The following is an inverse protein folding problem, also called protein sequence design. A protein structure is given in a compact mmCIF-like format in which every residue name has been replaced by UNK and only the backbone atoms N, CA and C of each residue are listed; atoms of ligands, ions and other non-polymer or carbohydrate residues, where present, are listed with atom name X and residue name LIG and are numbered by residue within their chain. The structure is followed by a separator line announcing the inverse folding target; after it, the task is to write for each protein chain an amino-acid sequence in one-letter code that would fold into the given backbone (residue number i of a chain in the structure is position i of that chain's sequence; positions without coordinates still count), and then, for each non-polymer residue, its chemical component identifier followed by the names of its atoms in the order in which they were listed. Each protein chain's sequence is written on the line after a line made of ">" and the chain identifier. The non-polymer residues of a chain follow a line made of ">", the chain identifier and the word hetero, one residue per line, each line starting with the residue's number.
data_IF_455408784858
#
_entry.id   IF_455408784858
#
_cell.length_a   1.000
_cell.length_b   1.000
_cell.length_c   1.000
_cell.angle_alpha   90.00
_cell.angle_beta   90.00
_cell.angle_gamma   90.00
#
_symmetry.space_group_name_H-M   'P 1'
#
loop_
_entity.id
_entity.type
_entity.pdbx_description
1 polymer ?
#
# COMPACT_ATOMS: atom_id res chain seq x y z
N UNK A 1 1.52 2.65 -18.24
CA UNK A 1 1.55 4.32 -18.17
C UNK A 1 1.76 4.60 -17.18
N UNK A 2 2.70 5.94 -17.00
CA UNK A 2 2.77 6.48 -15.70
C UNK A 2 1.71 7.59 -15.13
N UNK A 3 1.57 7.68 -13.93
CA UNK A 3 0.27 8.57 -13.64
C UNK A 3 1.13 9.67 -13.11
N UNK A 4 1.04 11.08 -13.94
CA UNK A 4 1.68 12.35 -13.46
C UNK A 4 0.90 13.20 -12.69
N UNK A 5 1.52 13.78 -11.86
CA UNK A 5 1.33 15.16 -10.78
C UNK A 5 2.49 16.27 -11.09
N UNK A 6 1.84 17.31 -11.69
CA UNK A 6 3.09 18.18 -12.23
C UNK A 6 3.92 18.10 -12.99
N UNK A 7 3.58 16.91 -13.85
CA UNK A 7 5.03 16.49 -14.91
C UNK A 7 6.01 14.91 -13.99
N UNK A 8 5.80 14.80 -12.76
CA UNK A 8 6.21 13.97 -11.86
C UNK A 8 5.85 12.50 -11.46
N UNK A 9 6.48 11.60 -11.99
CA UNK A 9 5.45 10.20 -11.50
C UNK A 9 5.59 10.12 -10.20
N UNK A 10 3.98 9.56 -9.78
CA UNK A 10 3.43 9.53 -8.72
C UNK A 10 2.31 8.19 -8.42
N UNK A 11 1.95 7.58 -9.71
CA UNK A 11 1.70 6.10 -9.14
C UNK A 11 2.07 5.53 -11.06
N UNK A 12 1.66 4.31 -11.20
CA UNK A 12 1.97 3.44 -12.45
C UNK A 12 0.62 2.81 -12.91
N UNK A 13 -0.23 2.95 -14.25
CA UNK A 13 -1.49 2.14 -14.52
C UNK A 13 -0.82 1.03 -15.45
N UNK A 14 -1.33 -0.32 -14.91
CA UNK A 14 -0.74 -1.47 -15.88
C UNK A 14 -2.61 -1.86 -16.49
N UNK A 15 -2.55 -2.22 -17.61
CA UNK A 15 -3.73 -2.98 -18.34
C UNK A 15 -3.60 -5.06 -18.56
N UNK A 16 -4.37 -4.87 -18.33
CA UNK A 16 -5.26 -6.11 -18.43
C UNK A 16 -4.52 -7.33 -17.27
N UNK A 17 -4.90 -6.90 -15.27
CA UNK A 17 -4.88 -7.37 -14.76
C UNK A 17 -5.81 -7.32 -13.30
N UNK A 18 -6.03 -7.40 -12.65
CA UNK A 18 -7.15 -7.77 -11.48
C UNK A 18 -7.09 -6.10 -11.50
N UNK A 19 -8.09 -5.58 -11.54
CA UNK A 19 -8.68 -3.86 -10.78
C UNK A 19 -8.25 -3.78 -9.50
N UNK A 20 -7.09 -2.85 -9.15
CA UNK A 20 -6.80 -2.67 -7.86
C UNK A 20 -5.75 -1.71 -7.68
N UNK A 21 -5.40 -1.34 -6.94
CA UNK A 21 -4.07 -0.49 -6.15
C UNK A 21 -3.14 -2.03 -5.87
N UNK A 22 -1.59 -1.75 -6.36
CA UNK A 22 -0.44 -2.64 -5.96
C UNK A 22 -0.03 -1.60 -5.17
N UNK A 23 0.45 -1.81 -3.66
CA UNK A 23 1.62 -1.29 -3.07
C UNK A 23 3.09 -2.39 -4.00
N UNK A 24 3.77 -1.89 -3.75
CA UNK A 24 5.76 -1.91 -4.04
C UNK A 24 6.08 -1.86 -2.71
N UNK A 25 6.67 -2.82 -1.98
CA UNK A 25 7.59 -2.68 -0.97
C UNK A 25 9.29 -2.20 -2.20
N UNK A 26 9.96 -1.57 -1.55
CA UNK A 26 11.58 -1.53 -2.36
C UNK A 26 12.05 -2.57 -1.49
N UNK A 27 12.82 -3.04 -2.60
CA UNK A 27 14.14 -3.94 -2.38
C UNK A 27 15.25 -3.69 -3.28
N UNK A 28 16.61 -4.19 -1.91
CA UNK A 28 17.76 -3.82 -3.06
C UNK A 28 18.31 -5.13 -4.14
N UNK A 29 17.62 -6.54 -3.96
CA UNK A 29 17.33 -7.50 -4.62
C UNK A 29 15.99 -7.99 -4.94
N UNK A 30 15.27 -8.20 -5.89
CA UNK A 30 14.33 -8.55 -6.33
C UNK A 30 14.46 -10.11 -5.74
N UNK A 31 15.31 -10.93 -6.34
CA UNK A 31 15.24 -12.25 -6.74
C UNK A 31 15.21 -12.64 -5.37
N UNK A 32 16.40 -11.86 -4.71
CA UNK A 32 16.43 -12.76 -3.06
C UNK A 32 15.50 -12.59 -2.15
N UNK A 33 14.63 -11.27 -2.40
CA UNK A 33 13.59 -11.07 -1.61
C UNK A 33 12.21 -11.84 -1.54
N UNK A 34 12.03 -12.46 -3.03
CA UNK A 34 11.05 -12.95 -3.57
C UNK A 34 11.40 -14.70 -2.72
N UNK A 35 12.59 -14.84 -2.77
CA UNK A 35 13.18 -16.24 -2.03
C UNK A 35 12.65 -16.31 -0.78
N UNK A 36 13.31 -14.76 0.14
CA UNK A 36 13.02 -14.86 1.38
C UNK A 36 11.34 -15.14 1.66
N UNK A 37 10.38 -14.34 0.59
CA UNK A 37 8.89 -14.22 0.70
C UNK A 37 8.38 -15.79 0.75
N UNK A 38 9.08 -16.69 0.11
CA UNK A 38 8.76 -17.87 -0.02
C UNK A 38 9.26 -19.07 1.29
N UNK A 39 10.78 -18.45 2.03
CA UNK A 39 11.10 -18.67 3.50
C UNK A 39 10.38 -18.73 4.38
N UNK A 40 9.59 -17.40 4.20
CA UNK A 40 8.71 -16.98 5.50
C UNK A 40 7.51 -16.98 5.55
N UNK A 41 6.87 -18.33 4.49
CA UNK A 41 5.65 -18.86 4.33
C UNK A 41 4.21 -18.17 3.19
N UNK A 42 5.19 -17.07 2.48
CA UNK A 42 4.57 -15.97 1.40
C UNK A 42 4.63 -17.20 0.20
N UNK A 43 3.78 -16.65 -0.47
CA UNK A 43 3.66 -17.15 -2.17
C UNK A 43 4.69 -15.90 -3.35
N UNK A 44 5.15 -16.74 -4.44
CA UNK A 44 5.35 -15.93 -5.56
C UNK A 44 4.32 -16.07 -6.42
N UNK A 45 3.05 -14.88 -6.60
CA UNK A 45 2.31 -15.25 -7.67
C UNK A 45 3.31 -14.75 -9.07
N UNK A 46 3.81 -13.59 -9.04
CA UNK A 46 4.78 -13.52 -10.78
C UNK A 46 5.83 -13.28 -10.13
N UNK A 47 6.91 -14.41 -10.74
CA UNK A 47 8.21 -14.19 -10.63
C UNK A 47 8.88 -12.93 -11.19
N UNK A 48 9.73 -13.19 -10.11
CA UNK A 48 10.49 -11.52 -10.64
C UNK A 48 11.11 -11.86 -11.98
N UNK A 49 10.48 -10.28 -12.80
CA UNK A 49 11.22 -10.04 -13.84
C UNK A 49 11.65 -8.84 -14.52
N UNK A 50 12.04 -8.45 -15.36
CA UNK A 50 12.50 -7.00 -15.65
C UNK A 50 11.01 -6.16 -16.35
N UNK A 51 11.35 -4.39 -16.07
CA UNK A 51 10.10 -3.76 -16.57
C UNK A 51 10.81 -3.11 -17.10
N UNK A 52 11.76 -2.79 -18.48
CA UNK A 52 12.61 -2.72 -18.63
C UNK A 52 14.06 -1.66 -17.88
N UNK A 53 14.44 -0.41 -18.52
CA UNK A 53 15.37 0.26 -17.73
C UNK A 53 14.93 0.65 -16.41
N UNK A 54 13.32 1.09 -15.97
CA UNK A 54 13.36 1.34 -14.91
C UNK A 54 13.22 0.62 -13.67
N UNK A 55 13.39 -1.02 -13.48
CA UNK A 55 13.83 -1.55 -12.78
C UNK A 55 13.09 -3.39 -12.77
N UNK A 56 13.81 -3.63 -11.52
CA UNK A 56 13.22 -5.40 -11.46
C UNK A 56 11.96 -5.64 -10.80
N UNK A 57 10.96 -6.28 -10.72
CA UNK A 57 9.79 -6.38 -9.77
C UNK A 57 9.23 -8.20 -9.75
N UNK A 58 8.50 -8.45 -8.68
CA UNK A 58 8.01 -8.99 -8.65
C UNK A 58 6.14 -9.02 -8.11
N UNK A 59 5.46 -9.90 -7.82
CA UNK A 59 3.98 -9.61 -7.49
C UNK A 59 4.26 -11.36 -6.34
N UNK A 60 3.43 -10.78 -5.05
CA UNK A 60 4.15 -11.42 -3.96
C UNK A 60 2.49 -11.68 -3.04
N UNK A 61 2.34 -12.61 -2.31
CA UNK A 61 1.30 -12.61 -1.12
C UNK A 61 1.98 -13.32 0.26
N UNK A 62 1.76 -12.53 1.27
CA UNK A 62 1.97 -12.67 2.54
C UNK A 62 1.00 -14.18 2.76
N UNK A 63 1.24 -14.40 3.73
CA UNK A 63 0.72 -15.58 4.57
C UNK A 63 -0.76 -15.20 5.38
N UNK A 64 -1.30 -13.93 5.31
CA UNK A 64 -2.59 -13.81 5.71
C UNK A 64 -2.86 -13.24 4.12
N UNK A 65 -2.55 -13.41 2.95
CA UNK A 65 -3.22 -13.72 1.72
C UNK A 65 -3.28 -12.04 1.31
N UNK A 66 -2.87 -11.19 1.46
CA UNK A 66 -2.55 -9.93 1.38
C UNK A 66 -1.36 -9.76 0.60
N UNK A 67 -1.76 -9.41 -1.32
CA UNK A 67 -1.15 -9.28 -2.33
C UNK A 67 -0.45 -8.09 -2.44
N UNK A 68 1.12 -7.74 -3.07
CA UNK A 68 2.30 -6.60 -2.71
C UNK A 68 2.93 -6.70 -3.67
N UNK A 69 3.84 -5.87 -4.05
CA UNK A 69 4.73 -6.20 -4.99
C UNK A 69 6.22 -5.77 -4.32
N UNK A 70 6.98 -6.43 -4.82
CA UNK A 70 8.47 -5.99 -4.57
C UNK A 70 9.31 -5.09 -6.08
N UNK A 71 9.77 -4.24 -5.26
CA UNK A 71 10.64 -3.72 -6.63
C UNK A 71 11.82 -2.81 -6.17
N UNK A 72 12.63 -4.00 -7.14
CA UNK A 72 14.43 -3.09 -6.67
C UNK A 72 14.29 -2.21 -8.47
N UNK A 73 14.05 -0.43 -8.05
CA UNK A 73 14.37 0.73 -8.93
C UNK A 73 15.46 0.65 -9.40
N UNK A 74 15.58 1.42 -10.54
CA UNK A 74 16.92 1.50 -11.54
C UNK A 74 16.33 3.04 -11.43
N UNK A 75 15.99 3.68 -12.98
CA UNK A 75 15.44 4.66 -13.59
C UNK A 75 14.32 5.27 -12.80
N UNK A 76 13.59 4.60 -12.46
CA UNK A 76 12.47 4.87 -11.53
C UNK A 76 12.77 3.87 -10.47
N UNK A 77 13.03 5.18 -9.43
CA UNK A 77 12.88 4.27 -7.96
C UNK A 77 11.95 4.11 -7.10
N UNK A 78 10.67 4.61 -7.56
CA UNK A 78 9.47 4.51 -7.08
C UNK A 78 8.75 5.95 -7.45
N UNK A 79 7.55 6.42 -6.25
CA UNK A 79 6.82 7.85 -6.46
C UNK A 79 7.53 8.70 -5.99
N UNK A 80 8.23 9.35 -6.68
CA UNK A 80 9.38 11.16 -6.83
C UNK A 80 8.40 11.96 -6.13
N UNK A 81 6.79 12.48 -5.34
CA UNK A 81 6.18 12.94 -5.06
C UNK A 81 5.57 12.45 -3.66
N UNK A 82 5.34 12.55 -2.66
CA UNK A 82 4.53 11.73 -1.38
C UNK A 82 3.62 12.66 -0.43
N UNK A 83 2.87 12.79 0.48
CA UNK A 83 2.22 13.15 0.99
C UNK A 83 2.88 14.51 1.23
N UNK A 84 1.46 14.91 0.13
CA UNK A 84 1.41 16.18 -0.52
C UNK A 84 0.30 15.97 -1.34
N UNK A 85 -1.12 17.22 -1.16
CA UNK A 85 -2.37 17.04 -1.95
C UNK A 85 -1.88 16.55 -3.53
N UNK A 86 -3.01 15.47 -3.53
CA UNK A 86 -2.73 14.83 -5.48
C UNK A 86 -1.51 13.26 -5.09
N UNK A 87 -1.06 13.11 -4.23
CA UNK A 87 -0.11 12.00 -4.00
C UNK A 87 -0.32 11.23 -2.87
N UNK A 88 0.55 9.81 -3.00
CA UNK A 88 0.32 8.80 -2.57
C UNK A 88 0.36 9.77 -0.79
N UNK A 89 -0.32 9.46 0.43
CA UNK A 89 -0.25 9.66 1.74
C UNK A 89 0.58 8.31 2.43
N UNK A 90 -0.23 7.26 2.45
CA UNK A 90 0.09 6.30 3.37
C UNK A 90 -0.18 4.79 2.77
N UNK A 91 -0.26 3.38 3.17
CA UNK A 91 -0.25 2.42 2.91
C UNK A 91 -0.21 1.75 4.08
N UNK A 92 -1.40 1.05 4.71
CA UNK A 92 -1.55 0.03 6.01
C UNK A 92 -2.18 -1.40 5.11
N UNK A 93 -1.87 -2.25 5.61
CA UNK A 93 -1.93 -3.98 5.59
C UNK A 93 -3.45 -3.80 6.81
N UNK A 94 -4.50 -4.36 6.12
CA UNK A 94 -6.05 -4.14 7.20
C UNK A 94 -6.14 -5.70 6.89
N UNK A 95 -6.43 -6.57 8.19
CA UNK A 95 -6.16 -8.14 8.37
C UNK A 95 -6.99 -9.00 9.42
N UNK A 96 -7.53 -9.94 9.24
CA UNK A 96 -8.36 -10.08 10.18
C UNK A 96 -7.61 -11.20 11.66
N UNK A 97 -6.15 -12.06 11.11
CA UNK A 97 -4.99 -12.30 11.61
C UNK A 97 -3.66 -11.81 11.48
N UNK A 98 -3.42 -10.53 12.06
CA UNK A 98 -2.09 -9.65 11.64
C UNK A 98 -1.33 -10.24 12.26
N UNK A 99 -1.17 -11.21 13.04
CA UNK A 99 0.18 -11.56 14.02
C UNK A 99 1.08 -12.37 13.00
N UNK A 100 0.53 -13.34 11.69
CA UNK A 100 1.76 -13.96 10.96
C UNK A 100 1.85 -12.80 10.09
N UNK A 101 1.30 -11.66 9.41
CA UNK A 101 1.93 -10.80 8.88
C UNK A 101 2.66 -10.06 9.69
N UNK A 102 2.23 -9.79 10.74
CA UNK A 102 3.74 -8.76 11.46
C UNK A 102 5.08 -9.33 11.60
N UNK A 103 4.97 -10.89 11.57
CA UNK A 103 6.18 -11.76 11.58
C UNK A 103 6.83 -11.46 10.35
N UNK A 104 5.94 -11.79 9.67
CA UNK A 104 6.53 -12.11 7.95
C UNK A 104 7.36 -10.65 7.59
N UNK A 105 6.71 -9.72 7.77
CA UNK A 105 7.06 -8.06 7.55
C UNK A 105 8.51 -7.86 8.35
N UNK A 106 8.63 -8.10 9.18
CA UNK A 106 9.97 -8.57 10.15
C UNK A 106 10.85 -9.47 9.54
N UNK A 107 10.64 -10.77 9.23
CA UNK A 107 11.98 -11.53 8.63
C UNK A 107 12.46 -11.32 7.40
N UNK A 108 11.30 -10.71 6.66
CA UNK A 108 11.49 -10.67 5.22
C UNK A 108 12.55 -9.20 5.00
N UNK A 109 12.23 -8.04 5.53
CA UNK A 109 12.65 -6.70 5.23
C UNK A 109 12.93 -5.85 6.69
N UNK A 110 13.30 -7.08 7.60
CA UNK A 110 13.63 -6.27 8.87
C UNK A 110 13.22 -5.33 9.65
N UNK A 111 12.08 -5.06 9.35
CA UNK A 111 11.21 -3.89 10.10
C UNK A 111 11.10 -3.99 10.89
N UNK A 112 11.09 -3.12 12.14
CA UNK A 112 10.73 -3.35 13.30
C UNK A 112 9.02 -2.85 13.63
N UNK A 113 8.81 -3.52 14.49
CA UNK A 113 6.79 -3.59 14.77
C UNK A 113 7.18 -2.47 16.04
N UNK A 114 6.59 -1.20 16.08
CA UNK A 114 6.19 -0.42 16.95
C UNK A 114 4.87 -0.09 17.54
N UNK A 115 4.46 -0.34 19.02
CA UNK A 115 2.62 -0.08 18.73
C UNK A 115 1.98 1.34 18.60
N UNK A 116 0.57 1.55 18.97
CA UNK A 116 0.39 2.47 19.06
C UNK A 116 0.02 3.36 20.18
N UNK A 117 0.76 3.78 21.27
CA UNK A 117 0.33 4.31 22.10
C UNK A 117 -0.71 5.42 22.13
N UNK A 118 -1.08 6.26 21.32
CA UNK A 118 -1.88 7.28 21.16
C UNK A 118 -3.39 6.95 20.95
N UNK A 119 -3.11 5.77 20.02
CA UNK A 119 -4.59 5.15 20.05
C UNK A 119 -5.03 3.36 20.74
N UNK A 120 -4.96 3.83 22.31
CA UNK A 120 -5.38 2.45 22.69
C UNK A 120 -6.69 1.80 22.66
N UNK A 121 -6.39 0.53 22.33
CA UNK A 121 -7.50 -0.23 21.84
C UNK A 121 -7.69 -0.43 20.20
N UNK A 122 -6.90 -0.03 19.76
CA UNK A 122 -6.41 -0.65 18.05
C UNK A 122 -5.76 -1.16 17.81
N UNK A 123 -5.75 -2.09 17.35
CA UNK A 123 -5.01 -3.34 17.30
C UNK A 123 -3.93 -2.95 15.97
N UNK A 124 -3.26 -1.76 15.60
CA UNK A 124 -2.38 -1.49 15.26
C UNK A 124 -0.94 -1.23 15.51
N UNK A 125 -0.22 -1.75 14.49
CA UNK A 125 1.13 -1.95 14.32
C UNK A 125 2.45 -1.33 13.22
N UNK A 126 3.02 -0.22 14.02
CA UNK A 126 3.81 0.80 12.66
C UNK A 126 4.81 -0.63 11.83
N UNK A 127 5.18 -0.29 10.58
CA UNK A 127 6.38 -0.75 10.43
C UNK A 127 7.21 0.11 10.14
N UNK A 128 8.16 0.03 10.76
CA UNK A 128 9.53 1.00 10.39
C UNK A 128 10.70 0.19 9.52
N UNK A 129 11.48 0.92 8.95
CA UNK A 129 12.64 0.79 7.98
C UNK A 129 13.75 0.37 9.54
N UNK A 130 15.03 -0.37 9.53
CA UNK A 130 16.12 -0.35 10.16
C UNK A 130 16.66 1.07 10.55
N UNK A 131 16.39 2.30 9.96
CA UNK A 131 17.00 3.00 10.29
C UNK A 131 15.98 4.48 10.40
N UNK A 132 14.54 3.95 11.35
CA UNK A 132 13.54 4.17 11.70
C UNK A 132 12.78 4.80 11.16
N UNK A 133 12.42 4.97 9.68
CA UNK A 133 11.77 5.69 8.94
C UNK A 133 10.34 4.98 8.78
N UNK A 134 9.24 5.43 8.86
CA UNK A 134 7.64 4.40 9.28
C UNK A 134 7.58 4.36 7.52
N UNK A 135 6.81 3.18 7.38
CA UNK A 135 6.53 2.72 6.09
C UNK A 135 5.01 2.46 5.42
N UNK A 136 4.50 2.41 7.45
CA UNK A 136 2.96 2.03 6.86
C UNK A 136 2.25 1.43 8.37
N UNK A 137 1.77 0.40 8.76
CA UNK A 137 1.58 -0.58 9.26
C UNK A 137 0.40 -1.74 9.50
N UNK A 138 0.37 -2.72 10.06
CA UNK A 138 -0.77 -3.66 10.08
C UNK A 138 -1.90 -3.36 11.29
N UNK A 139 -2.64 -3.53 10.52
CA UNK A 139 -4.37 -3.76 11.53
C UNK A 139 -5.05 -4.80 11.43
N UNK A 140 -5.52 -5.04 12.83
CA UNK A 140 -6.32 -5.97 12.95
C UNK A 140 -7.65 -5.97 12.86
N UNK A 141 -8.47 -6.45 12.06
CA UNK A 141 -9.78 -6.72 11.90
C UNK A 141 -10.22 -7.81 11.55
N UNK A 142 -11.36 -8.41 12.72
CA UNK A 142 -11.62 -9.87 12.31
C UNK A 142 -12.78 -9.73 11.35
N UNK A 143 -13.23 -8.34 10.87
CA UNK A 143 -13.97 -8.52 10.04
C UNK A 143 -13.63 -8.13 8.14
N UNK A 144 -12.33 -8.05 8.09
CA UNK A 144 -11.85 -7.87 7.20
C UNK A 144 -11.56 -8.80 6.21
N UNK A 145 -11.24 -8.62 4.82
CA UNK A 145 -9.92 -9.16 3.47
C UNK A 145 -8.60 -8.89 3.66
N UNK A 146 -8.25 -9.50 4.24
CA UNK A 146 -6.31 -9.13 4.29
C UNK A 146 -5.94 -8.50 2.57
N UNK A 147 -5.15 -7.44 2.63
CA UNK A 147 -5.25 -6.40 2.14
C UNK A 147 -4.54 -5.32 2.06
N UNK A 148 -3.41 -4.74 1.30
CA UNK A 148 -3.00 -3.40 1.42
C UNK A 148 -3.98 -2.19 0.96
N UNK A 149 -4.33 -1.27 1.91
CA UNK A 149 -5.29 -0.21 1.46
C UNK A 149 -3.98 0.88 1.04
N UNK A 150 -4.30 1.66 -0.12
CA UNK A 150 -4.07 3.14 -0.23
C UNK A 150 -4.50 4.49 0.08
N UNK A 151 -3.88 5.20 0.66
CA UNK A 151 -4.66 6.37 0.97
C UNK A 151 -3.79 7.62 0.10
N UNK A 152 -4.35 8.07 -0.62
CA UNK A 152 -4.04 9.63 -1.18
C UNK A 152 -4.46 10.83 -0.24
N UNK A 153 -3.79 11.67 -0.83
CA UNK A 153 -3.66 13.01 0.42
C UNK A 153 -4.73 13.89 -0.38
N UNK A 154 -5.39 14.97 0.12
CA UNK A 154 -6.31 15.72 -0.93
C UNK A 154 -6.40 17.06 -0.20
N UNK A 155 -6.52 18.18 -0.46
CA UNK A 155 -6.85 19.29 -0.33
C UNK A 155 -8.17 19.62 1.30
N UNK A 156 -9.15 18.82 0.40
CA UNK A 156 -10.47 18.25 1.38
C UNK A 156 -10.80 17.06 0.70
N UNK A 157 -11.09 15.83 1.28
CA UNK A 157 -11.07 14.42 1.21
C UNK A 157 -12.72 14.75 0.86
N UNK A 158 -13.53 15.36 1.32
CA UNK A 158 -15.01 15.26 1.02
C UNK A 158 -15.52 15.59 -0.26
N UNK A 159 -14.89 17.05 -0.60
CA UNK A 159 -14.88 17.50 -1.81
C UNK A 159 -13.90 16.58 -3.29
N UNK A 160 -12.91 15.99 -2.95
CA UNK A 160 -12.32 15.20 -3.49
C UNK A 160 -13.42 13.98 -4.12
N UNK A 161 -13.47 13.24 -2.95
CA UNK A 161 -14.28 12.30 -3.15
C UNK A 161 -15.74 12.73 -4.13
N UNK A 162 -16.42 13.79 -4.08
CA UNK A 162 -17.82 14.23 -4.44
C UNK A 162 -17.21 14.62 -6.41
N UNK A 163 -16.00 14.92 -6.38
CA UNK A 163 -15.65 15.06 -7.77
C UNK A 163 -15.51 13.74 -8.86
N UNK A 164 -14.86 12.43 -7.63
CA UNK A 164 -14.99 11.20 -8.04
C UNK A 164 -16.11 11.04 -8.01
N UNK A 165 -17.01 10.83 -7.25
CA UNK A 165 -18.27 10.79 -7.58
C UNK A 165 -19.28 10.97 -8.93
N UNK A 166 -18.92 12.33 -9.18
CA UNK A 166 -19.70 12.73 -10.66
C UNK A 166 -18.90 12.16 -12.01
N UNK A 167 -17.97 11.29 -11.47
CA UNK A 167 -17.15 10.80 -13.28
C UNK A 167 -17.68 9.20 -12.81
N UNK A 168 -18.42 8.66 -11.86
CA UNK A 168 -18.79 7.54 -12.00
C UNK A 168 -17.74 6.46 -10.77
N UNK A 169 -17.16 7.51 -9.48
CA UNK A 169 -16.93 7.16 -8.09
C UNK A 169 -18.04 6.86 -7.27
N UNK A 170 -17.65 6.13 -6.06
CA UNK A 170 -18.91 5.52 -4.84
C UNK A 170 -18.46 6.33 -3.82
N UNK A 171 -18.99 7.06 -3.19
CA UNK A 171 -18.55 7.02 -1.45
C UNK A 171 -19.03 5.79 -1.38
N UNK A 172 -18.19 5.12 -0.82
CA UNK A 172 -18.37 4.00 0.33
C UNK A 172 -18.34 3.66 1.98
N UNK A 173 -17.58 4.85 2.40
CA UNK A 173 -17.47 5.10 3.67
C UNK A 173 -16.90 7.04 4.37
N UNK A 174 -17.14 7.15 5.02
CA UNK A 174 -16.21 8.61 5.43
C UNK A 174 -16.55 8.94 6.86
N UNK A 175 -15.92 9.27 7.27
CA UNK A 175 -15.03 9.07 8.76
C UNK A 175 -14.11 10.01 9.81
N UNK A 176 -14.45 10.58 10.62
CA UNK A 176 -13.39 11.80 11.42
C UNK A 176 -12.50 10.81 11.78
N UNK A 177 -11.21 10.75 11.77
CA UNK A 177 -10.02 9.85 12.58
C UNK A 177 -9.04 10.69 13.17
N UNK A 178 -8.67 10.41 14.56
CA UNK A 178 -8.22 10.86 15.48
C UNK A 178 -6.40 11.67 14.53
N UNK A 179 -6.44 10.94 13.34
CA UNK A 179 -5.31 11.51 11.93
C UNK A 179 -6.08 12.67 11.09
N UNK A 180 -7.14 12.45 11.11
CA UNK A 180 -7.90 13.88 9.99
C UNK A 180 -9.29 12.96 9.41
N UNK A 181 -9.74 13.64 8.31
CA UNK A 181 -10.85 13.16 7.90
C UNK A 181 -10.10 12.22 6.66
N UNK A 182 -10.86 10.85 6.58
CA UNK A 182 -11.20 9.65 5.73
C UNK A 182 -12.11 9.87 4.85
N UNK A 183 -12.21 9.42 3.67
CA UNK A 183 -13.26 9.39 2.40
C UNK A 183 -13.00 7.85 1.92
N UNK A 184 -13.27 6.45 2.13
CA UNK A 184 -13.24 5.50 1.13
C UNK A 184 -13.96 5.75 -0.25
N UNK A 185 -13.55 5.36 -1.28
CA UNK A 185 -13.86 5.65 -2.51
C UNK A 185 -13.52 4.32 -3.32
N UNK A 186 -14.87 3.98 -3.73
CA UNK A 186 -14.93 2.97 -5.02
C UNK A 186 -14.52 3.68 -5.75
N UNK A 187 -13.83 3.07 -6.70
CA UNK A 187 -13.54 3.48 -8.19
C UNK A 187 -14.63 2.57 -9.35
N UNK A 188 -14.79 3.23 -11.05
CA UNK A 188 -15.93 3.10 -11.85
C UNK A 188 -15.37 1.10 -11.98
N UNK A 189 -14.69 1.04 -11.80
CA UNK A 189 -13.52 -0.21 -11.45
C UNK A 189 -13.65 -1.48 -10.69
N UNK A 190 -14.42 -0.98 -9.60
CA UNK A 190 -14.93 -1.57 -8.52
C UNK A 190 -13.74 -1.32 -7.17
N UNK A 191 -12.25 -1.10 -7.80
CA UNK A 191 -11.23 -0.68 -6.81
C UNK A 191 -11.56 0.50 -5.63
N UNK A 192 -11.67 -0.47 -4.46
CA UNK A 192 -11.32 0.69 -3.28
C UNK A 192 -9.96 1.31 -3.00
N UNK A 193 -10.14 2.88 -2.71
CA UNK A 193 -9.09 3.47 -1.62
C UNK A 193 -9.33 4.58 -1.16
N UNK A 194 -8.82 5.22 -0.26
CA UNK A 194 -8.97 6.49 0.87
C UNK A 194 -8.44 7.79 0.38
N UNK A 195 -8.67 8.54 0.53
CA UNK A 195 -8.89 10.12 0.18
C UNK A 195 -9.05 10.91 1.71
N UNK A 196 -7.23 11.34 2.44
CA UNK A 196 -6.61 11.64 3.24
C UNK A 196 -7.31 13.63 3.05
N UNK A 197 -7.57 14.17 4.42
CA UNK A 197 -6.95 15.57 4.87
C UNK A 197 -7.15 16.24 5.85
#
# INVERSE_FOLDING_TARGET
>A
MDCLFRGVPVAGLTRGGTAGWTIYLATDDCDRSAEAVVAAGGVVEVQPHERGDRGRAALVVDPTGARFGLWQGRTLPGCRLVNEPGTLMRNDLITPDPEPAREFYRTVFGFTLDGNEDLPGIDFTFLRRPDGHEIGGVTGNPQAVSGWGTLFLADDADAAAARGAGIGGVVVAAEDTPYGRVVTVRDPFGTEFALGS
#
